data_IF_005091075868
#
_entry.id   IF_005091075868
#
_cell.length_a   1.000
_cell.length_b   1.000
_cell.length_c   1.000
_cell.angle_alpha   90.00
_cell.angle_beta   90.00
_cell.angle_gamma   90.00
#
_symmetry.space_group_name_H-M   'P 1'
#
loop_
_entity.id
_entity.type
_entity.pdbx_description
1 polymer ?
#
# COMPACT_ATOMS: atom_id res chain seq x y z
N UNK A 1 44.70 56.57 20.95
CA UNK A 1 44.96 55.11 21.45
C UNK A 1 43.14 54.55 20.38
N UNK A 2 43.75 53.88 19.34
CA UNK A 2 42.82 53.55 18.21
C UNK A 2 42.04 53.47 17.69
N UNK A 3 41.92 54.06 16.16
CA UNK A 3 41.18 54.04 15.71
C UNK A 3 39.94 52.79 15.30
N UNK A 4 39.09 53.09 15.23
CA UNK A 4 37.92 51.73 15.02
C UNK A 4 38.02 51.22 13.38
N UNK A 5 37.90 50.08 13.14
CA UNK A 5 37.99 49.71 11.52
C UNK A 5 36.22 49.60 11.37
N UNK A 6 36.54 50.14 10.02
CA UNK A 6 35.28 49.73 9.02
C UNK A 6 34.66 48.71 8.91
N UNK A 7 33.13 48.74 9.21
CA UNK A 7 32.49 47.51 9.21
C UNK A 7 32.60 45.99 7.52
N UNK A 8 33.12 45.12 7.93
CA UNK A 8 32.89 43.92 6.62
C UNK A 8 31.97 44.06 5.84
N UNK A 9 32.23 43.82 4.69
CA UNK A 9 30.94 43.93 3.68
C UNK A 9 30.35 42.18 3.70
N UNK A 10 29.63 42.10 3.27
CA UNK A 10 28.37 41.05 3.66
C UNK A 10 29.41 39.68 2.43
N UNK A 11 29.18 38.82 3.16
CA UNK A 11 29.77 37.49 1.90
C UNK A 11 28.87 37.68 0.90
N UNK A 12 29.22 36.82 -0.35
CA UNK A 12 27.94 36.61 -1.79
C UNK A 12 27.57 35.60 -0.67
N UNK A 13 26.18 35.21 0.01
CA UNK A 13 25.61 33.89 -0.09
C UNK A 13 25.72 33.59 -1.52
N UNK A 14 26.41 32.66 -2.10
CA UNK A 14 26.22 32.27 -3.25
C UNK A 14 25.17 31.54 -2.95
N UNK A 15 24.65 31.65 -4.31
CA UNK A 15 23.00 31.58 -5.14
C UNK A 15 23.41 29.94 -5.30
N UNK A 16 23.20 29.08 -4.64
CA UNK A 16 22.88 27.77 -4.59
C UNK A 16 22.01 26.77 -5.17
N UNK A 17 20.82 28.06 -5.73
CA UNK A 17 19.54 26.96 -6.50
C UNK A 17 20.09 27.20 -7.89
N UNK A 18 19.18 25.63 -8.47
CA UNK A 18 19.06 25.54 -10.06
C UNK A 18 20.33 25.66 -10.87
N UNK A 19 20.88 24.23 -10.99
CA UNK A 19 21.19 23.53 -12.36
C UNK A 19 21.63 22.25 -11.66
N UNK A 20 21.10 21.19 -11.24
CA UNK A 20 21.35 19.85 -11.87
C UNK A 20 20.14 19.34 -11.13
N UNK A 21 18.81 19.03 -11.69
CA UNK A 21 17.96 17.68 -11.59
C UNK A 21 18.39 17.37 -13.05
N UNK A 22 19.36 16.29 -12.78
CA UNK A 22 19.89 15.35 -13.00
C UNK A 22 18.68 14.91 -14.09
N UNK A 23 17.81 14.96 -15.35
CA UNK A 23 16.36 14.34 -15.41
C UNK A 23 17.41 12.74 -15.77
N UNK A 24 16.51 12.06 -14.85
CA UNK A 24 16.73 10.40 -14.80
C UNK A 24 15.84 10.05 -16.07
N UNK A 25 16.80 10.11 -17.54
CA UNK A 25 16.23 9.36 -18.72
C UNK A 25 15.95 7.80 -18.08
N UNK A 26 14.15 7.98 -18.15
CA UNK A 26 13.91 6.22 -17.70
C UNK A 26 14.24 5.02 -18.97
N UNK A 27 15.13 4.04 -18.97
CA UNK A 27 15.19 3.17 -19.63
C UNK A 27 14.42 1.98 -20.13
N UNK A 28 13.83 1.69 -19.10
CA UNK A 28 12.65 0.59 -19.79
C UNK A 28 11.09 0.98 -19.15
N UNK A 29 9.84 0.38 -19.60
CA UNK A 29 9.05 0.67 -19.42
C UNK A 29 8.35 -0.78 -18.88
N UNK A 30 7.63 -0.76 -17.56
CA UNK A 30 6.86 -2.09 -17.34
C UNK A 30 5.81 -2.29 -18.19
N UNK A 31 5.45 -3.92 -18.24
CA UNK A 31 4.44 -4.10 -18.95
C UNK A 31 3.85 -4.95 -17.72
N UNK A 32 2.40 -5.00 -17.86
CA UNK A 32 1.57 -5.82 -17.17
C UNK A 32 0.80 -6.93 -17.63
N UNK A 33 0.37 -8.35 -17.21
CA UNK A 33 -0.51 -9.26 -17.84
C UNK A 33 -1.46 -8.73 -17.91
N UNK A 34 -1.76 -8.46 -19.29
CA UNK A 34 -3.60 -8.45 -20.01
C UNK A 34 -4.54 -9.51 -20.11
N UNK A 35 -5.33 -9.05 -19.33
CA UNK A 35 -6.97 -9.86 -19.46
C UNK A 35 -6.84 -10.63 -20.87
N UNK A 36 -6.70 -10.06 -21.86
CA UNK A 36 -6.76 -10.78 -23.44
C UNK A 36 -5.72 -11.96 -23.58
N UNK A 37 -4.38 -11.36 -22.77
CA UNK A 37 -3.51 -12.09 -23.27
C UNK A 37 -3.63 -13.42 -22.12
N UNK A 38 -4.22 -13.37 -21.34
CA UNK A 38 -4.55 -14.45 -20.38
C UNK A 38 -5.73 -15.46 -20.81
N UNK A 39 -6.62 -14.51 -21.11
CA UNK A 39 -8.02 -15.69 -22.73
C UNK A 39 -6.70 -16.48 -22.97
N UNK A 40 -6.18 -15.74 -24.26
CA UNK A 40 -5.42 -16.43 -24.91
C UNK A 40 -4.76 -17.61 -24.16
N UNK A 41 -3.80 -17.17 -23.32
CA UNK A 41 -3.11 -18.27 -22.63
C UNK A 41 -4.27 -20.05 -22.22
N UNK A 42 -5.31 -19.37 -21.16
CA UNK A 42 -6.43 -20.14 -20.85
C UNK A 42 -6.91 -21.16 -21.64
N UNK A 43 -7.33 -20.63 -23.41
CA UNK A 43 -7.84 -21.22 -23.95
C UNK A 43 -6.51 -22.45 -24.85
N UNK A 44 -5.42 -22.09 -24.38
CA UNK A 44 -4.32 -22.98 -24.86
C UNK A 44 -4.32 -23.98 -23.82
N UNK A 45 -4.35 -23.62 -22.24
CA UNK A 45 -4.14 -24.58 -21.51
C UNK A 45 -5.67 -24.78 -20.64
N UNK A 46 -7.11 -25.44 -20.87
CA UNK A 46 -7.79 -25.38 -20.57
C UNK A 46 -8.34 -26.18 -18.84
N UNK A 47 -7.33 -26.68 -18.81
CA UNK A 47 -7.25 -27.41 -17.35
C UNK A 47 -6.55 -26.87 -16.25
N UNK A 48 -6.36 -25.20 -16.79
CA UNK A 48 -5.08 -24.63 -15.40
C UNK A 48 -6.29 -23.39 -15.00
N UNK A 49 -6.01 -23.06 -13.55
CA UNK A 49 -6.51 -22.51 -13.20
C UNK A 49 -5.95 -20.36 -13.74
N UNK A 50 -6.69 -19.70 -13.47
CA UNK A 50 -6.35 -18.37 -13.91
C UNK A 50 -4.65 -18.38 -13.13
N UNK A 51 -4.37 -18.87 -11.42
CA UNK A 51 -3.26 -18.86 -10.90
C UNK A 51 -2.24 -19.03 -11.47
N UNK A 52 -2.50 -20.65 -11.82
CA UNK A 52 -1.36 -21.51 -12.46
C UNK A 52 -1.08 -20.62 -14.18
N UNK A 53 -2.28 -20.05 -14.80
CA UNK A 53 -1.89 -19.57 -16.31
C UNK A 53 -0.90 -18.39 -15.73
N UNK A 54 -0.94 -17.43 -14.67
CA UNK A 54 -0.57 -16.30 -14.19
C UNK A 54 1.03 -16.56 -14.12
N UNK A 55 1.33 -17.86 -13.37
CA UNK A 55 3.05 -18.33 -12.85
C UNK A 55 3.13 -18.40 -14.12
N UNK A 56 3.04 -19.45 -14.90
CA UNK A 56 3.04 -19.92 -16.15
C UNK A 56 3.57 -18.52 -17.10
N UNK A 57 2.64 -17.65 -17.21
CA UNK A 57 2.56 -16.25 -18.17
C UNK A 57 3.54 -15.54 -17.93
N UNK A 58 4.30 -15.26 -16.43
CA UNK A 58 5.52 -14.69 -15.86
C UNK A 58 6.72 -15.45 -16.22
N UNK A 59 6.78 -16.62 -15.72
CA UNK A 59 8.02 -17.79 -16.29
C UNK A 59 8.38 -17.56 -17.44
N UNK A 60 7.18 -18.13 -18.25
CA UNK A 60 7.82 -17.32 -19.69
C UNK A 60 7.75 -16.60 -20.75
N UNK A 61 7.13 -15.77 -20.22
CA UNK A 61 7.57 -13.58 -21.21
C UNK A 61 8.70 -13.54 -21.51
N UNK A 62 8.39 -13.55 -23.04
CA UNK A 62 9.87 -12.75 -23.68
C UNK A 62 9.59 -11.48 -24.28
N UNK A 63 10.14 -10.76 -23.57
CA UNK A 63 10.04 -9.17 -23.72
C UNK A 63 11.65 -8.76 -24.80
N UNK A 64 11.34 -7.80 -25.52
CA UNK A 64 12.69 -6.80 -25.58
C UNK A 64 12.87 -6.17 -24.86
N UNK A 65 14.07 -5.63 -24.87
CA UNK A 65 15.60 -4.99 -24.32
C UNK A 65 14.81 -3.69 -23.35
N UNK A 66 13.48 -2.81 -24.18
CA UNK A 66 13.46 -1.29 -23.37
C UNK A 66 12.00 -1.89 -22.45
N UNK A 67 11.83 -3.19 -22.00
CA UNK A 67 10.17 -3.54 -21.23
C UNK A 67 10.82 -4.73 -20.33
N UNK A 68 9.79 -4.41 -19.29
CA UNK A 68 10.32 -6.12 -17.89
C UNK A 68 9.05 -5.89 -17.52
N UNK A 69 8.43 -7.18 -17.15
CA UNK A 69 7.34 -7.57 -16.71
C UNK A 69 7.07 -6.99 -15.06
N UNK A 70 6.24 -6.08 -15.10
CA UNK A 70 6.04 -5.24 -13.44
C UNK A 70 5.63 -6.51 -12.00
N UNK A 71 5.90 -5.80 -11.04
CA UNK A 71 5.39 -6.84 -10.18
C UNK A 71 4.01 -6.98 -9.65
N UNK A 72 3.97 -8.41 -10.00
CA UNK A 72 2.65 -8.94 -9.31
C UNK A 72 2.43 -9.95 -8.89
N UNK A 73 3.00 -9.89 -7.71
CA UNK A 73 3.30 -10.72 -6.34
C UNK A 73 1.55 -10.66 -5.84
N UNK A 74 0.90 -9.55 -5.79
CA UNK A 74 -0.38 -9.14 -4.97
C UNK A 74 -1.39 -10.24 -6.05
N UNK A 75 -1.50 -9.39 -7.01
CA UNK A 75 -1.65 -10.63 -8.18
C UNK A 75 -1.97 -11.80 -8.17
N UNK A 76 -0.90 -12.44 -8.13
CA UNK A 76 -0.48 -14.13 -7.67
C UNK A 76 -1.36 -14.42 -6.47
N UNK A 77 -1.05 -13.51 -4.96
CA UNK A 77 -1.37 -13.57 -4.16
C UNK A 77 -3.10 -13.86 -4.29
N UNK A 78 -3.92 -12.92 -4.78
CA UNK A 78 -5.33 -12.71 -5.12
C UNK A 78 -5.99 -13.91 -5.96
N UNK A 79 -4.90 -14.45 -7.00
CA UNK A 79 -5.20 -15.64 -7.77
C UNK A 79 -5.09 -17.10 -7.00
N UNK A 80 -4.20 -16.73 -6.34
CA UNK A 80 -3.94 -18.25 -5.37
C UNK A 80 -5.57 -18.48 -4.49
N UNK A 81 -6.21 -17.67 -4.16
CA UNK A 81 -7.43 -17.39 -3.25
C UNK A 81 -8.47 -17.57 -3.86
N UNK A 82 -8.64 -16.61 -4.90
CA UNK A 82 -9.92 -16.21 -6.09
C UNK A 82 -10.11 -17.90 -6.66
N UNK A 83 -9.17 -18.39 -7.53
CA UNK A 83 -9.17 -19.06 -8.18
C UNK A 83 -10.15 -20.75 -7.53
N UNK A 84 -10.03 -20.91 -6.19
CA UNK A 84 -10.82 -22.00 -5.94
C UNK A 84 -12.74 -21.50 -5.95
N UNK A 85 -13.05 -20.51 -6.45
CA UNK A 85 -14.32 -19.85 -6.08
C UNK A 85 -15.25 -20.25 -8.09
N UNK A 86 -16.24 -20.02 -7.79
CA UNK A 86 -16.83 -20.97 -9.05
C UNK A 86 -17.02 -19.63 -9.87
N UNK A 87 -15.80 -18.44 -10.30
CA UNK A 87 -16.22 -17.42 -10.97
C UNK A 87 -15.64 -17.39 -12.61
N UNK A 88 -16.38 -17.14 -13.25
CA UNK A 88 -15.47 -16.98 -15.05
C UNK A 88 -14.24 -16.26 -14.49
N UNK A 89 -13.45 -16.34 -15.77
CA UNK A 89 -11.84 -15.92 -15.96
C UNK A 89 -11.76 -14.26 -15.85
N UNK A 90 -12.95 -13.97 -16.52
CA UNK A 90 -12.60 -11.89 -16.51
C UNK A 90 -13.22 -11.61 -15.00
N UNK A 91 -13.96 -12.66 -14.39
CA UNK A 91 -14.02 -12.26 -12.88
C UNK A 91 -13.66 -12.04 -12.00
N UNK A 92 -12.48 -13.33 -12.10
CA UNK A 92 -11.61 -13.73 -11.24
C UNK A 92 -10.16 -12.75 -11.69
N UNK A 93 -10.40 -12.37 -13.12
CA UNK A 93 -9.03 -11.45 -13.61
C UNK A 93 -9.21 -9.89 -12.62
N UNK A 94 -10.59 -8.99 -12.61
CA UNK A 94 -11.16 -8.53 -12.54
C UNK A 94 -10.61 -8.22 -10.91
N UNK A 95 -11.14 -9.38 -9.85
CA UNK A 95 -10.48 -9.20 -8.39
C UNK A 95 -9.10 -9.36 -8.27
N UNK A 96 -8.46 -9.97 -9.29
CA UNK A 96 -6.95 -10.02 -9.24
C UNK A 96 -6.25 -8.69 -9.37
N UNK A 97 -6.60 -7.75 -10.28
CA UNK A 97 -6.63 -6.83 -10.36
C UNK A 97 -6.90 -5.19 -9.34
N UNK A 98 -7.34 -6.07 -8.89
CA UNK A 98 -7.89 -5.12 -7.54
C UNK A 98 -7.14 -4.46 -6.50
N UNK A 99 -7.63 -3.05 -6.04
CA UNK A 99 -6.43 -2.35 -5.21
C UNK A 99 -6.69 -3.11 -3.58
N UNK A 100 -5.97 -4.08 -3.48
CA UNK A 100 -5.65 -5.25 -1.71
C UNK A 100 -4.15 -4.85 -1.35
N UNK A 101 -4.44 -5.34 -0.19
CA UNK A 101 -2.97 -5.27 0.49
C UNK A 101 -2.82 -7.01 1.26
N UNK A 102 -2.68 -8.00 0.47
CA UNK A 102 -2.85 -9.68 0.98
C UNK A 102 -2.53 -9.41 2.33
N UNK A 103 -1.50 -8.44 2.57
CA UNK A 103 -0.45 -8.61 3.83
C UNK A 103 -1.13 -8.32 5.19
N UNK A 104 -2.57 -7.28 4.70
CA UNK A 104 -3.20 -7.08 5.72
C UNK A 104 -4.70 -7.76 5.98
N UNK A 105 -4.57 -8.25 7.26
CA UNK A 105 -5.24 -9.15 7.59
C UNK A 105 -6.54 -8.79 6.99
N UNK A 106 -7.37 -7.47 7.57
CA UNK A 106 -8.46 -6.86 7.77
C UNK A 106 -8.74 -6.82 5.66
N UNK A 107 -7.39 -6.45 5.14
CA UNK A 107 -8.08 -5.81 3.53
C UNK A 107 -8.19 -7.51 3.02
N UNK A 108 -7.06 -8.35 3.33
CA UNK A 108 -7.58 -9.42 2.99
C UNK A 108 -8.76 -10.55 3.06
N UNK A 109 -9.56 -10.29 4.12
CA UNK A 109 -10.34 -11.21 4.76
C UNK A 109 -11.80 -10.10 3.66
N UNK A 110 -11.76 -8.72 3.85
CA UNK A 110 -12.62 -7.99 3.05
C UNK A 110 -12.66 -8.38 1.70
N UNK A 111 -11.57 -8.61 1.20
CA UNK A 111 -11.52 -9.19 -0.61
C UNK A 111 -12.34 -10.49 -0.47
N UNK A 112 -11.73 -11.96 0.53
CA UNK A 112 -12.41 -12.99 0.18
C UNK A 112 -13.90 -13.18 0.25
N UNK A 113 -14.13 -12.26 1.44
CA UNK A 113 -15.32 -12.18 1.69
C UNK A 113 -16.50 -11.47 0.33
N UNK A 114 -15.98 -10.43 0.33
CA UNK A 114 -16.63 -9.91 -1.35
C UNK A 114 -16.93 -10.82 -2.57
N UNK A 115 -15.74 -11.43 -2.55
CA UNK A 115 -15.63 -12.61 -3.94
C UNK A 115 -16.11 -13.40 -3.80
N UNK A 116 -16.20 -14.35 -2.41
CA UNK A 116 -17.24 -15.62 -1.97
C UNK A 116 -18.26 -14.91 -2.23
N UNK A 117 -19.26 -13.68 -1.63
CA UNK A 117 -20.13 -13.27 -1.56
C UNK A 117 -20.92 -13.27 -2.72
N UNK A 118 -19.68 -12.45 -3.89
CA UNK A 118 -20.65 -12.66 -5.48
C UNK A 118 -20.81 -14.24 -5.89
N UNK A 119 -19.58 -14.69 -6.03
CA UNK A 119 -20.10 -16.07 -6.62
C UNK A 119 -21.47 -16.86 -5.96
N UNK A 120 -21.60 -16.25 -4.61
CA UNK A 120 -22.75 -17.42 -4.45
C UNK A 120 -24.30 -16.54 -4.66
N UNK A 121 -24.24 -15.24 -4.93
CA UNK A 121 -25.63 -14.95 -4.42
C UNK A 121 -25.30 -13.84 -5.88
N UNK A 122 -24.04 -13.47 -6.60
CA UNK A 122 -24.36 -12.30 -7.70
C UNK A 122 -24.05 -10.76 -7.01
N UNK A 123 -24.56 -10.71 -6.26
CA UNK A 123 -24.94 -9.45 -5.18
C UNK A 123 -23.83 -8.82 -3.77
N UNK A 124 -23.31 -8.29 -3.76
CA UNK A 124 -22.99 -8.08 -2.41
C UNK A 124 -23.24 -6.51 -1.83
N UNK A 125 -23.77 -6.61 -0.68
CA UNK A 125 -24.10 -5.53 0.47
C UNK A 125 -23.20 -5.18 1.04
N UNK A 126 -23.26 -3.89 1.53
CA UNK A 126 -22.18 -3.62 2.31
C UNK A 126 -22.63 -3.45 3.34
N UNK A 127 -22.26 -3.57 4.56
CA UNK A 127 -22.66 -3.33 6.00
C UNK A 127 -22.68 -1.64 6.58
N UNK A 128 -23.60 -0.90 7.15
CA UNK A 128 -22.93 0.16 7.98
C UNK A 128 -22.42 -0.42 9.18
N UNK A 129 -21.00 0.33 9.08
CA UNK A 129 -20.18 -0.15 10.41
C UNK A 129 -19.91 1.34 10.85
N UNK A 130 -20.30 2.30 10.77
CA UNK A 130 -20.12 3.85 11.71
C UNK A 130 -21.46 4.24 11.65
N UNK A 131 -21.83 4.18 12.99
CA UNK A 131 -23.50 4.83 13.60
C UNK A 131 -22.85 6.23 14.21
N UNK A 132 -23.92 7.26 14.13
CA UNK A 132 -23.48 8.09 15.45
C UNK A 132 -23.35 8.23 16.64
N UNK A 133 -23.55 6.95 17.21
CA UNK A 133 -23.57 6.40 18.68
C UNK A 133 -21.86 5.62 18.33
N UNK A 134 -21.05 5.12 17.58
CA UNK A 134 -19.90 4.28 17.19
C UNK A 134 -18.84 5.66 16.34
N UNK A 135 -18.71 6.32 16.25
CA UNK A 135 -18.27 7.57 15.54
C UNK A 135 -17.12 8.09 16.74
N UNK A 136 -16.00 7.24 16.80
CA UNK A 136 -14.80 8.13 18.05
C UNK A 136 -13.52 7.69 17.00
N UNK A 137 -12.74 8.92 17.22
CA UNK A 137 -11.41 9.18 16.99
C UNK A 137 -10.89 7.67 17.84
N UNK A 138 -9.92 7.28 16.87
CA UNK A 138 -8.71 6.39 17.64
C UNK A 138 -8.20 7.08 18.63
N UNK A 139 -7.54 6.25 19.58
CA UNK A 139 -6.81 6.82 20.84
C UNK A 139 -5.39 6.12 21.20
N UNK A 140 -4.96 4.90 20.05
CA UNK A 140 -4.18 4.42 19.99
C UNK A 140 -3.54 4.52 18.51
N UNK A 141 -2.58 3.80 18.41
CA UNK A 141 -1.52 3.24 17.15
C UNK A 141 -2.45 2.18 16.35
N UNK A 142 -2.45 1.38 16.77
CA UNK A 142 -3.37 0.01 16.67
C UNK A 142 -4.34 0.50 16.26
N UNK A 143 -5.18 1.14 16.92
CA UNK A 143 -7.10 1.54 16.33
C UNK A 143 -6.87 2.48 15.25
N UNK A 144 -5.87 3.10 14.85
CA UNK A 144 -6.03 3.64 13.84
C UNK A 144 -5.44 2.70 13.08
N UNK A 145 -4.71 1.43 13.04
CA UNK A 145 -3.88 0.89 12.21
C UNK A 145 -5.41 0.04 11.94
N UNK A 146 -6.26 -0.37 12.44
CA UNK A 146 -7.49 -1.07 12.01
C UNK A 146 -8.05 -0.09 11.61
N UNK A 147 -8.73 1.26 11.78
CA UNK A 147 -9.45 1.85 11.16
C UNK A 147 -8.56 2.72 9.24
N UNK A 148 -7.08 2.71 9.39
CA UNK A 148 -6.84 2.56 7.95
C UNK A 148 -7.05 1.39 7.17
N UNK A 149 -7.06 -0.13 7.58
CA UNK A 149 -7.42 -1.32 7.34
C UNK A 149 -8.77 -1.18 6.83
N UNK A 150 -9.79 -0.86 7.82
CA UNK A 150 -11.40 -0.55 7.49
C UNK A 150 -11.38 0.04 6.10
N UNK A 151 -10.63 1.55 6.04
CA UNK A 151 -10.64 2.35 5.06
C UNK A 151 -10.21 1.42 3.67
N UNK A 152 -9.31 1.13 3.61
CA UNK A 152 -8.65 -0.20 2.43
C UNK A 152 -9.74 -0.97 1.90
N UNK A 153 -10.55 -1.62 2.58
CA UNK A 153 -11.85 -2.45 2.55
C UNK A 153 -13.32 -1.53 1.53
N UNK A 154 -13.42 -0.48 2.29
CA UNK A 154 -14.03 0.66 1.53
C UNK A 154 -13.68 0.84 0.54
N UNK A 155 -12.66 1.48 0.37
CA UNK A 155 -11.80 1.65 -1.19
C UNK A 155 -11.63 0.61 -2.43
N UNK A 156 -11.97 -0.53 -1.59
CA UNK A 156 -11.95 -1.78 -2.35
C UNK A 156 -13.24 -2.16 -3.09
N UNK A 157 -14.20 -1.91 -2.24
CA UNK A 157 -16.49 -2.01 -2.35
C UNK A 157 -16.31 -0.75 -3.60
N UNK A 158 -15.93 0.14 -3.18
CA UNK A 158 -15.97 1.29 -4.14
C UNK A 158 -15.33 1.07 -5.45
N UNK A 159 -13.80 0.44 -5.58
CA UNK A 159 -13.77 0.21 -6.88
C UNK A 159 -14.19 -1.06 -7.62
N UNK A 160 -14.59 -2.08 -7.39
CA UNK A 160 -15.08 -2.87 -7.22
C UNK A 160 -16.66 -2.40 -8.19
N UNK A 161 -17.35 -1.54 -7.66
CA UNK A 161 -19.26 -0.89 -7.40
C UNK A 161 -18.78 -0.41 -8.97
N UNK A 162 -17.60 0.21 -9.46
CA UNK A 162 -17.52 0.98 -10.81
C UNK A 162 -17.14 -0.25 -11.76
N UNK A 163 -17.02 -1.58 -11.49
CA UNK A 163 -16.62 -2.39 -12.79
C UNK A 163 -17.84 -3.42 -12.79
N UNK A 164 -18.66 -3.82 -11.16
CA UNK A 164 -19.64 -5.06 -11.54
C UNK A 164 -20.73 -3.92 -10.60
N UNK A 165 -20.98 -2.86 -11.60
CA UNK A 165 -22.59 -2.12 -10.44
C UNK A 165 -23.50 -2.76 -9.92
N UNK A 166 -24.64 -3.69 -10.86
CA UNK A 166 -25.36 -4.17 -10.62
C UNK A 166 -24.91 -5.29 -9.47
N UNK A 167 -24.15 -5.50 -9.18
CA UNK A 167 -23.15 -6.67 -8.09
C UNK A 167 -22.68 -5.88 -6.78
N UNK A 168 -22.60 -4.72 -6.91
CA UNK A 168 -22.07 -4.22 -5.72
C UNK A 168 -22.70 -2.54 -5.68
N UNK A 169 -23.83 -2.48 -5.64
CA UNK A 169 -25.32 -1.37 -5.18
C UNK A 169 -24.54 -0.35 -4.37
N UNK A 170 -24.06 -0.94 -3.32
CA UNK A 170 -23.93 0.30 -2.30
C UNK A 170 -22.47 1.38 -2.14
N UNK A 171 -22.66 1.75 -3.14
CA UNK A 171 -21.52 2.66 -3.86
C UNK A 171 -21.30 4.09 -3.18
N UNK A 172 -22.47 4.71 -2.97
CA UNK A 172 -22.87 5.60 -1.97
C UNK A 172 -22.55 5.71 -0.51
N UNK A 173 -22.97 4.14 -0.33
CA UNK A 173 -23.15 3.90 1.49
C UNK A 173 -21.45 4.03 2.19
N UNK A 174 -20.53 2.84 0.78
CA UNK A 174 -19.10 2.75 0.68
C UNK A 174 -18.42 4.17 0.77
N UNK A 175 -18.39 5.13 -0.02
CA UNK A 175 -17.80 6.56 -0.03
C UNK A 175 -17.97 7.60 1.08
N UNK A 176 -19.62 7.16 1.52
CA UNK A 176 -19.48 8.02 2.49
C UNK A 176 -18.84 7.40 3.81
N UNK A 177 -19.17 6.14 4.03
CA UNK A 177 -17.87 5.77 5.28
C UNK A 177 -16.54 5.78 5.58
N UNK A 178 -16.37 5.54 3.56
CA UNK A 178 -14.88 5.77 3.32
C UNK A 178 -14.14 7.18 3.79
N UNK A 179 -15.18 8.34 3.76
CA UNK A 179 -14.65 9.68 3.97
C UNK A 179 -14.68 9.82 5.38
N UNK A 180 -15.65 9.11 5.95
CA UNK A 180 -15.58 9.56 7.91
C UNK A 180 -14.27 8.49 8.42
N UNK A 181 -13.66 7.23 7.66
CA UNK A 181 -12.57 7.29 8.06
C UNK A 181 -11.48 7.85 7.96
N UNK A 182 -11.70 8.92 6.81
CA UNK A 182 -10.32 9.46 6.21
C UNK A 182 -10.37 10.42 7.47
N UNK A 183 -11.43 11.14 8.09
CA UNK A 183 -12.16 12.34 8.85
C UNK A 183 -11.22 11.69 10.08
N UNK A 184 -11.09 10.49 10.71
CA UNK A 184 -11.36 10.42 11.74
C UNK A 184 -9.73 10.29 12.24
N UNK A 185 -9.04 9.37 10.52
CA UNK A 185 -7.38 8.97 10.29
C UNK A 185 -7.15 10.92 10.68
N UNK A 186 -7.54 11.57 9.72
CA UNK A 186 -6.67 12.75 9.93
C UNK A 186 -6.57 13.37 11.51
N UNK A 187 -7.62 13.72 12.13
CA UNK A 187 -8.48 14.10 13.22
C UNK A 187 -7.21 13.76 14.43
N UNK A 188 -7.04 11.65 14.04
CA UNK A 188 -5.65 10.84 15.25
C UNK A 188 -4.41 11.82 14.70
N UNK A 189 -3.82 12.10 13.25
CA UNK A 189 -2.75 12.44 12.95
C UNK A 189 -2.64 13.95 13.73
N UNK A 190 -3.43 15.02 13.69
CA UNK A 190 -3.25 15.85 14.09
C UNK A 190 -3.25 16.15 15.73
N UNK A 191 -3.85 15.61 16.44
CA UNK A 191 -3.66 15.18 17.74
C UNK A 191 -2.55 14.72 18.40
N UNK A 192 -2.12 13.59 17.37
CA UNK A 192 -0.92 12.58 18.19
C UNK A 192 0.23 12.35 16.95
N UNK A 193 -0.17 12.76 15.93
CA UNK A 193 0.84 12.25 14.55
C UNK A 193 2.79 12.93 15.21
N UNK A 194 2.26 14.24 16.09
CA UNK A 194 3.59 14.70 16.68
C UNK A 194 4.35 14.26 17.33
N UNK A 195 3.39 13.03 18.11
CA UNK A 195 4.47 12.56 19.54
C UNK A 195 5.25 11.51 19.68
N UNK A 196 5.27 10.99 18.21
CA UNK A 196 6.44 9.82 18.34
C UNK A 196 8.06 10.41 18.06
N UNK A 197 8.41 11.72 17.71
CA UNK A 197 9.84 12.24 17.98
C UNK A 197 10.21 12.84 19.26
N UNK A 198 10.01 12.66 20.02
CA UNK A 198 10.53 13.08 21.38
C UNK A 198 10.48 12.27 22.15
N UNK A 199 10.67 10.47 22.13
CA UNK A 199 10.68 9.46 22.78
C UNK A 199 12.10 8.58 21.93
N UNK A 200 13.31 9.44 21.69
CA UNK A 200 14.29 8.31 21.47
C UNK A 200 15.16 9.62 22.08
N UNK A 201 15.67 9.64 23.91
CA UNK A 201 16.77 10.38 24.03
C UNK A 201 17.56 9.08 24.15
N UNK A 202 19.01 9.17 23.64
CA UNK A 202 19.63 8.08 23.31
C UNK A 202 19.96 8.17 24.85
N UNK A 203 20.48 7.31 25.57
CA UNK A 203 21.06 7.23 26.68
C UNK A 203 22.50 7.57 26.83
N UNK A 204 23.00 8.62 27.35
CA UNK A 204 23.88 9.09 27.73
C UNK A 204 25.42 8.28 28.39
N UNK A 205 25.96 7.47 27.46
CA UNK A 205 26.61 7.08 27.59
C UNK A 205 27.85 7.62 28.43
N UNK A 206 27.87 8.23 29.54
CA UNK A 206 28.67 7.94 30.47
C UNK A 206 28.89 7.13 31.32
N UNK A 207 30.52 6.42 31.74
CA UNK A 207 31.05 5.53 32.19
C UNK A 207 31.85 4.45 31.50
N UNK A 208 32.44 4.64 30.76
CA UNK A 208 33.65 3.58 29.77
C UNK A 208 34.89 3.91 30.87
N UNK A 209 35.05 3.80 31.91
CA UNK A 209 36.04 3.63 32.54
C UNK A 209 36.93 2.53 33.86
N UNK A 210 36.27 1.56 33.74
CA UNK A 210 36.88 0.29 34.13
C UNK A 210 37.47 -0.92 33.37
N UNK A 211 36.78 -0.79 32.10
CA UNK A 211 37.20 -1.46 30.42
C UNK A 211 39.06 -1.02 30.74
N UNK A 212 39.18 -0.31 31.06
CA UNK A 212 41.11 0.37 30.53
C UNK A 212 41.90 0.06 31.81
N UNK A 213 41.07 -0.41 32.92
CA UNK A 213 42.32 -0.75 33.86
C UNK A 213 42.40 -2.44 34.40
N UNK A 214 41.76 -3.57 32.98
CA UNK A 214 42.02 -4.53 33.16
C UNK A 214 43.00 -5.16 32.55
N UNK A 215 43.43 -4.02 31.21
CA UNK A 215 44.53 -4.75 30.53
C UNK A 215 45.83 -4.84 30.80
N UNK A 216 46.73 -3.76 32.35
CA UNK A 216 47.10 -3.00 32.77
C UNK A 216 48.08 -4.24 33.89
N UNK A 217 47.46 -5.31 33.59
CA UNK A 217 47.97 -6.37 34.86
C UNK A 217 48.53 -7.54 34.36
N UNK A 218 48.61 -7.81 32.44
CA UNK A 218 49.08 -8.72 32.19
C UNK A 218 49.94 -8.27 31.27
N UNK A 219 51.17 -7.46 31.72
CA UNK A 219 52.53 -7.89 30.98
C UNK A 219 53.34 -7.79 32.08
#
# INVERSE_FOLDING_TARGET
FASKPAPRAPRPFALFCASSFLQLSLEHAGLFPSYDLLLLYSRANPQDGLHQILEHFLDNAKLSSNYFITDCEEMLKVAAVIDELPLGLQEKYLFCISPVDMNDDISSQGLVQFAQTYAKKGIVHLREIFTPGTLQVPRTPTALQELESIHKVLELYVWLSFRLEDAFPDRELAASQKAICSMLIEEFLQQYGWQKTKSKRLPNRANSSLLAQRLRRKL
#
